data_IF_702885341946
#
_entry.id   IF_702885341946
#
_cell.length_a   1.000
_cell.length_b   1.000
_cell.length_c   1.000
_cell.angle_alpha   90.00
_cell.angle_beta   90.00
_cell.angle_gamma   90.00
#
_symmetry.space_group_name_H-M   'P 1'
#
loop_
_entity.id
_entity.type
_entity.pdbx_description
1 polymer ?
#
# COMPACT_ATOMS: atom_id res chain seq x y z
N UNK A 1 -28.00 -52.81 -53.47
CA UNK A 1 -26.84 -52.54 -52.67
C UNK A 1 -27.13 -50.98 -52.32
N UNK A 2 -27.49 -50.51 -51.17
CA UNK A 2 -27.62 -49.29 -50.78
C UNK A 2 -26.49 -48.99 -49.77
N UNK A 3 -25.05 -47.86 -49.86
CA UNK A 3 -24.28 -47.29 -48.74
C UNK A 3 -25.41 -46.73 -48.11
N UNK A 4 -25.16 -46.72 -47.00
CA UNK A 4 -25.45 -46.19 -45.69
C UNK A 4 -24.01 -44.81 -45.46
N UNK A 5 -24.10 -43.41 -45.67
CA UNK A 5 -23.13 -42.44 -45.17
C UNK A 5 -23.63 -42.05 -44.07
N UNK A 6 -22.44 -42.51 -43.03
CA UNK A 6 -22.83 -42.07 -41.96
C UNK A 6 -21.73 -40.36 -41.34
N UNK A 7 -22.54 -39.45 -41.23
CA UNK A 7 -21.94 -38.45 -41.08
C UNK A 7 -21.51 -38.27 -39.49
N UNK A 8 -19.87 -37.63 -39.41
CA UNK A 8 -18.68 -37.91 -38.28
C UNK A 8 -19.26 -36.67 -37.74
N UNK A 9 -19.70 -36.34 -37.31
CA UNK A 9 -20.03 -35.11 -36.04
C UNK A 9 -19.08 -35.12 -35.52
N UNK A 10 -18.02 -33.74 -35.71
CA UNK A 10 -17.19 -33.50 -35.09
C UNK A 10 -17.00 -32.32 -34.07
N UNK A 11 -17.49 -33.07 -32.62
CA UNK A 11 -17.53 -32.29 -31.75
C UNK A 11 -16.33 -31.43 -30.88
N UNK A 12 -16.60 -30.35 -31.73
CA UNK A 12 -15.30 -29.18 -30.89
C UNK A 12 -15.75 -28.95 -29.63
N UNK A 13 -15.14 -29.60 -28.82
CA UNK A 13 -14.86 -29.33 -27.07
C UNK A 13 -14.21 -27.97 -27.35
N UNK A 14 -14.65 -26.75 -27.27
CA UNK A 14 -13.65 -25.59 -26.51
C UNK A 14 -13.40 -25.77 -25.19
N UNK A 15 -12.53 -25.78 -24.82
CA UNK A 15 -12.15 -25.98 -23.24
C UNK A 15 -11.88 -24.40 -23.07
N UNK A 16 -12.54 -23.27 -22.36
CA UNK A 16 -12.34 -22.22 -22.06
C UNK A 16 -11.66 -22.45 -20.91
N UNK A 17 -10.65 -21.90 -21.01
CA UNK A 17 -9.32 -21.89 -20.23
C UNK A 17 -9.93 -20.44 -18.89
N UNK A 18 -10.40 -20.96 -18.22
CA UNK A 18 -10.54 -20.34 -16.52
C UNK A 18 -8.83 -19.83 -16.32
N UNK A 19 -8.79 -18.88 -16.94
CA UNK A 19 -7.63 -18.26 -16.53
C UNK A 19 -7.52 -17.94 -15.08
N UNK A 20 -6.79 -19.12 -14.02
CA UNK A 20 -6.89 -18.94 -13.01
C UNK A 20 -6.47 -17.48 -12.47
N UNK A 21 -7.38 -16.70 -11.17
CA UNK A 21 -6.27 -15.39 -11.91
C UNK A 21 -6.02 -15.51 -9.94
N UNK A 22 -5.12 -15.08 -9.86
CA UNK A 22 -4.46 -15.04 -8.69
C UNK A 22 -5.10 -14.49 -7.13
N UNK A 23 -5.05 -14.56 -6.43
CA UNK A 23 -5.85 -14.30 -5.13
C UNK A 23 -5.06 -12.70 -4.74
N UNK A 24 -5.97 -12.18 -4.43
CA UNK A 24 -5.63 -10.78 -4.32
C UNK A 24 -4.66 -11.18 -2.98
N UNK A 25 -4.78 -11.47 -2.26
CA UNK A 25 -3.75 -11.78 -0.75
C UNK A 25 -2.55 -12.51 -1.31
N UNK A 26 -2.49 -13.31 -1.96
CA UNK A 26 -1.70 -13.55 -3.09
C UNK A 26 -0.52 -13.00 -3.42
N UNK A 27 -1.60 -12.23 -4.12
CA UNK A 27 -0.73 -10.73 -5.34
C UNK A 27 -0.14 -10.20 -4.16
N UNK A 28 -0.96 -9.95 -2.96
CA UNK A 28 -0.18 -8.93 -2.16
C UNK A 28 0.69 -9.76 -1.37
N UNK A 29 1.07 -10.76 -1.19
CA UNK A 29 2.30 -11.66 -0.42
C UNK A 29 3.36 -11.76 -1.58
N UNK A 30 3.13 -11.99 -2.63
CA UNK A 30 4.44 -11.70 -3.52
C UNK A 30 4.93 -10.10 -4.12
N UNK A 31 3.86 -9.26 -4.04
CA UNK A 31 4.39 -8.18 -4.08
C UNK A 31 5.75 -7.69 -2.26
N UNK A 32 4.84 -8.11 -1.64
CA UNK A 32 6.12 -7.56 -0.83
C UNK A 32 7.01 -8.79 -0.36
N UNK A 33 7.05 -10.17 -1.03
CA UNK A 33 8.09 -11.09 -1.03
C UNK A 33 9.38 -10.50 -2.40
N UNK A 34 8.38 -10.43 -3.49
CA UNK A 34 9.58 -9.84 -4.72
C UNK A 34 10.14 -8.65 -5.12
N UNK A 35 9.15 -7.33 -4.57
CA UNK A 35 9.30 -6.10 -4.75
C UNK A 35 10.00 -5.89 -3.86
N UNK A 36 11.57 -5.64 -3.85
CA UNK A 36 12.29 -5.17 -2.66
C UNK A 36 12.28 -3.75 -2.46
N UNK A 37 12.48 -2.94 -3.99
CA UNK A 37 12.76 -1.36 -3.69
C UNK A 37 11.71 -0.95 -4.82
N UNK A 38 11.38 -0.18 -4.54
CA UNK A 38 10.41 1.04 -5.54
C UNK A 38 9.83 2.44 -4.64
N UNK A 39 9.54 3.04 -6.63
CA UNK A 39 9.20 4.58 -5.78
C UNK A 39 7.78 4.58 -6.82
N UNK A 40 7.02 5.71 -6.43
CA UNK A 40 5.69 5.81 -6.95
C UNK A 40 5.62 7.50 -6.77
N UNK A 41 4.76 8.16 -7.74
CA UNK A 41 3.97 9.31 -7.33
C UNK A 41 2.66 8.84 -6.93
N UNK A 42 2.24 9.92 -5.93
CA UNK A 42 0.60 9.42 -5.14
C UNK A 42 -0.01 10.58 -4.93
N UNK A 43 -1.23 10.53 -5.22
CA UNK A 43 -2.30 11.25 -4.67
C UNK A 43 -3.19 10.60 -3.66
N UNK A 44 -3.73 11.32 -2.36
CA UNK A 44 -4.24 10.95 -1.58
C UNK A 44 -5.57 12.31 -1.37
N UNK A 45 -7.03 11.18 -1.21
CA UNK A 45 -8.01 12.46 -0.74
C UNK A 45 -8.13 11.51 0.65
N UNK A 46 -8.18 12.36 1.88
CA UNK A 46 -8.95 12.39 2.79
C UNK A 46 -10.61 12.57 3.14
N UNK A 47 -11.16 12.02 3.21
CA UNK A 47 -12.79 12.36 4.02
C UNK A 47 -12.69 12.39 5.27
N UNK A 48 -13.42 13.04 6.15
CA UNK A 48 -13.99 13.46 7.16
C UNK A 48 -14.69 12.31 7.67
N UNK A 49 -15.41 11.84 8.74
CA UNK A 49 -16.04 10.46 9.54
C UNK A 49 -17.70 11.17 9.20
N UNK A 50 -17.89 12.44 8.87
CA UNK A 50 -19.04 12.87 8.37
C UNK A 50 -19.18 13.01 6.76
N UNK A 51 -18.24 12.22 5.91
CA UNK A 51 -18.24 12.66 5.12
C UNK A 51 -18.33 14.03 3.88
N UNK A 52 -18.04 15.25 4.80
CA UNK A 52 -18.55 16.02 3.73
C UNK A 52 -17.16 17.00 3.60
N UNK A 53 -16.27 16.91 4.81
CA UNK A 53 -14.93 17.62 3.99
C UNK A 53 -13.92 16.50 3.62
N UNK A 54 -13.38 16.89 2.21
CA UNK A 54 -12.30 16.54 1.79
C UNK A 54 -11.29 17.12 1.84
N UNK A 55 -10.14 16.62 2.00
CA UNK A 55 -8.70 17.01 1.58
C UNK A 55 -7.63 16.62 0.77
N UNK A 56 -7.22 17.20 -0.47
CA UNK A 56 -5.87 16.36 -1.16
C UNK A 56 -5.16 16.97 -1.31
N UNK A 57 -4.38 15.52 -1.24
CA UNK A 57 -2.54 15.94 -1.01
C UNK A 57 -2.27 15.29 -2.33
N UNK A 58 -0.83 15.62 -2.85
CA UNK A 58 0.15 14.77 -3.17
C UNK A 58 1.47 14.62 -2.96
N UNK A 59 2.21 13.57 -3.65
CA UNK A 59 3.76 13.50 -3.34
C UNK A 59 4.39 12.33 -3.96
N UNK A 60 5.47 11.85 -3.36
CA UNK A 60 6.55 10.81 -3.69
C UNK A 60 6.28 10.06 -2.77
N UNK A 61 6.14 8.71 -2.92
CA UNK A 61 6.48 7.09 -2.07
C UNK A 61 7.68 6.15 -2.57
N UNK A 62 8.54 6.12 -1.67
CA UNK A 62 9.90 5.54 -1.83
C UNK A 62 9.88 4.09 -0.72
N UNK A 63 9.94 3.41 -0.92
CA UNK A 63 10.20 1.97 -0.36
C UNK A 63 11.74 1.28 -0.57
N UNK A 64 12.28 0.69 0.38
CA UNK A 64 13.14 -0.38 0.21
C UNK A 64 13.22 -1.32 1.80
N UNK A 65 12.90 -2.43 1.03
CA UNK A 65 12.32 -3.50 2.33
C UNK A 65 13.66 -3.76 2.91
N UNK A 66 14.07 -4.22 4.33
CA UNK A 66 12.66 -4.45 4.77
C UNK A 66 13.04 -2.81 5.96
N UNK A 67 11.39 -2.45 6.17
CA UNK A 67 11.18 -1.38 7.39
C UNK A 67 11.75 0.25 6.68
N UNK A 68 12.01 0.02 5.74
CA UNK A 68 12.28 1.74 4.66
C UNK A 68 11.88 1.92 3.95
N UNK A 69 10.81 3.50 3.94
CA UNK A 69 9.84 4.19 3.42
C UNK A 69 10.36 5.61 3.81
N UNK A 70 10.19 6.32 2.76
CA UNK A 70 9.52 7.79 2.74
C UNK A 70 8.29 8.01 1.52
N UNK A 71 7.52 8.99 3.13
CA UNK A 71 6.30 9.62 2.22
C UNK A 71 6.88 10.90 2.42
N UNK A 72 7.42 11.66 0.64
CA UNK A 72 7.48 12.86 0.74
C UNK A 72 5.65 13.84 0.17
N UNK A 73 5.28 14.33 1.11
CA UNK A 73 3.96 15.43 1.09
C UNK A 73 4.94 16.56 -0.26
N UNK A 74 3.95 17.03 -1.20
CA UNK A 74 4.86 18.46 -1.66
C UNK A 74 3.31 19.09 -1.52
N UNK A 75 2.19 18.73 -1.25
CA UNK A 75 1.23 19.66 -1.84
C UNK A 75 0.00 18.92 -0.79
N UNK A 76 -1.33 19.88 -0.05
CA UNK A 76 -0.53 21.43 -0.02
C UNK A 76 0.23 22.01 0.70
N UNK A 77 0.79 21.18 1.65
CA UNK A 77 2.12 20.94 2.80
C UNK A 77 2.94 20.26 2.72
N UNK A 78 4.13 20.63 3.01
CA UNK A 78 5.09 19.81 3.07
C UNK A 78 5.05 19.32 3.94
N UNK A 79 5.30 17.91 3.84
CA UNK A 79 5.50 16.93 5.47
C UNK A 79 6.22 15.55 4.55
N UNK A 80 6.94 15.49 5.19
CA UNK A 80 7.83 14.13 5.81
C UNK A 80 7.48 13.09 6.47
N UNK A 81 7.19 12.01 5.85
CA UNK A 81 7.59 10.76 7.11
C UNK A 81 8.12 9.16 6.16
N UNK A 82 9.26 9.48 7.37
CA UNK A 82 10.84 8.56 6.66
C UNK A 82 10.45 7.40 8.01
N UNK A 83 10.15 5.59 7.45
CA UNK A 83 10.76 5.05 8.06
C UNK A 83 12.46 4.69 7.71
N UNK A 84 13.41 4.51 8.56
CA UNK A 84 14.67 4.62 8.79
C UNK A 84 14.91 2.91 8.80
N UNK A 85 14.18 1.92 9.56
CA UNK A 85 14.74 0.53 9.91
C UNK A 85 14.63 0.62 10.90
N UNK A 86 14.45 1.55 12.07
CA UNK A 86 14.62 1.59 13.41
C UNK A 86 13.34 2.34 14.16
N UNK A 87 13.01 3.52 13.46
CA UNK A 87 11.64 4.80 13.28
C UNK A 87 11.55 4.89 12.81
N UNK A 88 10.02 5.10 12.67
CA UNK A 88 9.53 5.86 11.98
C UNK A 88 9.50 7.45 12.68
N UNK A 89 9.95 8.68 11.39
CA UNK A 89 9.71 10.19 11.65
C UNK A 89 8.58 10.36 11.31
N UNK A 90 8.13 11.59 11.55
CA UNK A 90 7.05 12.56 10.98
C UNK A 90 7.56 13.94 11.03
N UNK A 91 8.21 15.12 10.01
CA UNK A 91 8.26 16.11 9.91
C UNK A 91 7.69 17.18 9.00
N UNK A 92 6.94 17.55 9.95
CA UNK A 92 5.76 19.25 9.19
C UNK A 92 6.75 19.94 9.07
N UNK A 93 7.07 20.48 7.90
CA UNK A 93 7.89 21.13 7.61
C UNK A 93 7.46 22.97 8.15
N UNK A 94 6.16 23.20 7.69
CA UNK A 94 5.92 24.31 8.19
C UNK A 94 5.60 24.99 9.59
N UNK A 95 5.59 23.80 10.64
CA UNK A 95 5.67 23.97 11.75
C UNK A 95 7.19 23.63 12.44
N UNK A 96 7.98 23.20 11.59
CA UNK A 96 9.56 23.14 12.18
C UNK A 96 9.45 22.23 12.99
N UNK A 97 8.72 20.85 13.19
CA UNK A 97 8.35 19.64 13.75
C UNK A 97 8.67 18.36 13.57
N UNK A 98 9.49 18.23 14.74
CA UNK A 98 9.42 16.22 13.93
C UNK A 98 9.44 15.40 14.89
N UNK A 99 8.45 14.40 14.98
CA UNK A 99 7.94 13.70 15.84
C UNK A 99 8.97 11.97 15.70
N UNK A 100 9.36 11.30 16.40
CA UNK A 100 9.51 10.09 16.23
C UNK A 100 8.91 8.61 17.33
N UNK A 101 9.01 7.66 16.58
CA UNK A 101 8.75 6.27 17.49
C UNK A 101 9.41 5.30 16.77
N UNK A 102 9.19 4.34 17.52
CA UNK A 102 9.50 3.15 17.66
C UNK A 102 9.32 2.27 16.21
N UNK A 103 10.02 1.42 14.88
CA UNK A 103 9.58 1.10 13.95
C UNK A 103 7.71 -0.08 14.19
N UNK A 104 8.46 -0.91 15.24
CA UNK A 104 7.51 -1.65 15.77
C UNK A 104 5.94 -1.00 16.32
N UNK A 105 6.11 -0.19 17.10
CA UNK A 105 5.01 0.64 16.98
C UNK A 105 4.57 1.36 16.13
N UNK A 106 4.67 1.65 15.55
CA UNK A 106 4.83 2.05 14.00
C UNK A 106 3.57 1.46 12.81
N UNK A 107 4.00 0.17 13.20
CA UNK A 107 3.29 -0.82 12.31
C UNK A 107 1.76 -0.77 12.61
N UNK A 108 1.11 -0.62 13.65
CA UNK A 108 0.01 -0.44 13.78
C UNK A 108 -1.14 1.02 13.36
N UNK A 109 0.41 1.70 13.47
CA UNK A 109 -0.16 3.43 13.12
C UNK A 109 -0.04 4.50 12.05
N UNK A 110 0.78 3.58 10.94
CA UNK A 110 1.39 4.34 9.76
C UNK A 110 0.83 2.69 8.98
N UNK A 111 -0.12 3.33 8.15
CA UNK A 111 0.06 2.20 7.01
C UNK A 111 0.89 1.69 5.96
N UNK A 112 1.81 2.85 5.81
CA UNK A 112 3.18 2.80 5.08
C UNK A 112 4.09 1.57 5.65
N UNK A 113 4.17 1.52 6.98
CA UNK A 113 5.00 0.14 7.80
C UNK A 113 4.16 -1.34 7.11
N UNK A 114 2.72 -1.23 6.49
CA UNK A 114 2.55 -2.68 6.75
C UNK A 114 3.45 -2.64 5.08
N UNK A 115 3.29 -1.47 4.04
CA UNK A 115 3.93 -1.41 2.83
C UNK A 115 5.60 -1.94 2.45
N UNK A 116 6.04 -1.35 3.99
CA UNK A 116 7.50 -1.79 3.90
C UNK A 116 7.99 -3.16 4.87
N UNK A 117 7.25 -3.13 5.72
CA UNK A 117 7.56 -4.65 6.62
C UNK A 117 7.38 -5.82 6.08
N UNK A 118 7.40 -6.98 6.75
CA UNK A 118 7.85 -7.95 6.02
C UNK A 118 7.27 -9.31 6.57
N UNK A 119 6.27 -9.02 7.46
CA UNK A 119 5.51 -10.01 8.12
C UNK A 119 4.00 -9.99 8.36
N UNK A 120 3.52 -10.13 6.98
CA UNK A 120 2.13 -9.44 6.73
C UNK A 120 1.29 -10.38 7.67
N UNK A 121 1.05 -11.86 7.74
CA UNK A 121 0.28 -12.87 8.33
C UNK A 121 1.05 -12.51 10.02
N UNK A 122 1.84 -12.09 10.58
CA UNK A 122 1.99 -12.52 11.85
C UNK A 122 0.98 -11.08 12.47
N UNK A 123 0.83 -9.75 11.70
CA UNK A 123 0.79 -8.31 12.42
C UNK A 123 -0.85 -8.30 11.70
N UNK A 124 -1.05 -8.87 10.82
CA UNK A 124 -2.53 -8.60 9.96
C UNK A 124 -3.32 -9.98 10.00
N UNK A 125 -4.80 -9.86 10.00
CA UNK A 125 -5.31 -10.67 9.12
C UNK A 125 -5.92 -9.88 7.89
N UNK A 126 -5.63 -11.53 6.66
CA UNK A 126 -5.78 -10.87 5.41
C UNK A 126 -6.96 -11.84 4.74
N UNK A 127 -7.55 -10.83 3.61
CA UNK A 127 -9.45 -11.22 3.09
C UNK A 127 -9.19 -10.82 1.72
N UNK A 128 -9.91 -11.47 1.00
CA UNK A 128 -9.79 -11.02 -0.29
C UNK A 128 -11.09 -10.26 -0.30
N UNK A 129 -11.20 -9.05 -1.29
CA UNK A 129 -12.20 -8.32 -1.31
C UNK A 129 -12.45 -8.53 -3.11
N UNK A 130 -14.43 -8.30 -2.84
CA UNK A 130 -14.60 -8.11 -4.02
C UNK A 130 -14.29 -7.37 -5.16
N UNK A 131 -13.92 -7.84 -6.56
CA UNK A 131 -12.96 -7.00 -7.82
C UNK A 131 -13.85 -5.85 -7.85
N UNK A 132 -13.51 -4.56 -7.80
CA UNK A 132 -13.99 -3.06 -7.72
C UNK A 132 -12.92 -2.26 -8.21
N UNK A 133 -13.60 -1.66 -9.37
CA UNK A 133 -12.76 -0.19 -10.64
C UNK A 133 -11.85 -0.81 -11.56
N UNK A 134 -11.95 -2.52 -11.48
CA UNK A 134 -10.99 -2.92 -12.35
C UNK A 134 -9.40 -3.44 -11.81
N UNK A 135 -9.89 -2.94 -10.22
CA UNK A 135 -8.83 -3.81 -9.31
C UNK A 135 -9.15 -4.95 -8.81
N UNK A 136 -7.96 -5.71 -8.24
CA UNK A 136 -8.42 -6.97 -7.30
C UNK A 136 -7.70 -6.43 -6.24
N UNK A 137 -8.45 -6.66 -5.26
CA UNK A 137 -8.62 -6.13 -3.77
C UNK A 137 -8.17 -6.78 -2.47
N UNK A 138 -7.25 -6.64 -1.65
CA UNK A 138 -6.42 -7.40 -0.62
C UNK A 138 -6.74 -6.59 0.73
N UNK A 139 -7.82 -6.66 1.78
CA UNK A 139 -8.02 -6.74 3.14
C UNK A 139 -6.62 -6.86 4.22
N UNK A 140 -6.39 -5.48 4.59
CA UNK A 140 -5.41 -6.44 5.51
C UNK A 140 -5.78 -5.70 7.54
N UNK A 141 -6.77 -6.32 8.30
CA UNK A 141 -6.60 -5.91 9.29
C UNK A 141 -5.84 -5.82 10.36
N UNK A 142 -5.42 -5.04 10.87
CA UNK A 142 -4.62 -5.30 12.29
C UNK A 142 -4.97 -6.18 13.55
N UNK A 143 -4.15 -6.81 13.99
CA UNK A 143 -4.16 -7.74 15.12
C UNK A 143 -4.30 -7.34 15.97
N UNK A 144 -3.73 -6.12 16.43
CA UNK A 144 -3.78 -4.67 17.41
C UNK A 144 -5.04 -4.34 17.21
N UNK A 145 -5.52 -4.01 18.44
CA UNK A 145 -7.25 -3.54 18.55
C UNK A 145 -6.68 -1.81 18.56
N UNK A 146 -5.85 -1.93 18.96
CA UNK A 146 -5.54 0.00 19.29
C UNK A 146 -4.35 0.65 18.22
N UNK A 147 -4.26 0.49 17.27
CA UNK A 147 -4.01 1.23 16.40
C UNK A 147 -4.15 2.09 15.57
N UNK A 148 -3.49 2.84 14.71
CA UNK A 148 -4.16 3.70 14.34
C UNK A 148 -5.53 4.19 12.79
N UNK A 149 -5.40 2.96 12.59
CA UNK A 149 -6.51 2.43 11.34
C UNK A 149 -6.75 0.86 11.82
N UNK A 150 -8.08 0.91 11.57
CA UNK A 150 -9.28 -0.41 12.00
C UNK A 150 -8.57 -1.28 10.42
N UNK A 151 -8.22 -0.99 9.45
CA UNK A 151 -8.28 -1.73 7.83
C UNK A 151 -7.91 -0.86 6.76
N UNK A 152 -6.88 -2.00 6.10
CA UNK A 152 -6.43 -0.91 4.84
C UNK A 152 -6.64 -2.01 3.50
N UNK A 153 -7.32 -1.63 2.89
CA UNK A 153 -7.45 -2.14 1.51
C UNK A 153 -6.27 -2.00 0.72
N UNK A 154 -5.97 -2.76 -0.51
CA UNK A 154 -5.19 -2.44 -1.35
C UNK A 154 -5.20 -3.09 -2.49
N UNK A 155 -5.50 -2.16 -3.39
CA UNK A 155 -5.79 -2.33 -4.77
C UNK A 155 -4.74 -2.96 -5.59
N UNK A 156 -5.00 -3.76 -6.40
CA UNK A 156 -3.55 -4.33 -7.41
C UNK A 156 -4.24 -3.73 -9.26
N UNK A 157 -3.55 -3.45 -10.00
CA UNK A 157 -3.66 -3.83 -11.15
C UNK A 157 -2.77 -4.74 -11.98
N UNK A 158 -3.38 -6.28 -11.98
CA UNK A 158 -2.30 -7.21 -12.00
C UNK A 158 -1.45 -7.48 -10.75
N UNK A 159 0.23 -7.03 -11.02
CA UNK A 159 1.13 -7.50 -9.88
C UNK A 159 1.72 -5.97 -9.45
N UNK A 160 0.72 -4.58 -9.99
CA UNK A 160 1.16 -3.64 -9.96
C UNK A 160 0.16 -3.01 -8.91
N UNK A 161 0.56 -2.64 -7.22
CA UNK A 161 -0.10 -1.94 -6.63
C UNK A 161 -0.40 -0.42 -6.92
N UNK A 162 -1.96 -0.39 -7.27
CA UNK A 162 -2.50 0.97 -7.75
C UNK A 162 -2.94 1.93 -6.66
N UNK A 163 -3.68 1.24 -5.59
CA UNK A 163 -4.51 1.76 -4.26
C UNK A 163 -4.23 1.47 -3.04
N UNK A 164 -4.58 2.66 -1.94
CA UNK A 164 -4.37 1.96 -0.66
C UNK A 164 -5.68 2.91 -0.11
N UNK A 165 -7.08 2.50 0.32
CA UNK A 165 -8.07 2.39 0.89
C UNK A 165 -7.96 2.19 2.13
N UNK A 166 -7.78 3.43 2.83
CA UNK A 166 -7.27 3.20 4.26
C UNK A 166 -8.71 3.90 5.24
N UNK A 167 -9.30 3.09 6.12
CA UNK A 167 -10.25 3.26 7.43
C UNK A 167 -9.36 3.44 8.45
N UNK A 168 -9.43 4.98 9.32
CA UNK A 168 -8.74 5.13 10.78
C UNK A 168 -9.61 4.56 11.78
N UNK A 169 -8.94 4.92 13.17
CA UNK A 169 -9.49 4.29 14.14
C UNK A 169 -10.68 5.44 14.06
N UNK A 170 -10.69 6.85 13.97
CA UNK A 170 -11.46 7.72 14.10
C UNK A 170 -12.61 7.83 13.41
N UNK A 171 -12.38 7.18 12.24
CA UNK A 171 -13.90 7.30 11.20
C UNK A 171 -13.57 7.65 9.91
N UNK A 172 -12.16 8.08 9.88
CA UNK A 172 -11.78 9.04 8.71
C UNK A 172 -11.66 7.92 7.23
N UNK A 173 -11.28 7.91 6.43
CA UNK A 173 -11.34 7.31 5.19
C UNK A 173 -10.38 8.43 4.07
N UNK A 174 -9.24 7.45 3.63
CA UNK A 174 -8.67 8.07 3.21
C UNK A 174 -7.98 7.05 1.98
N UNK A 175 -8.00 7.25 0.66
CA UNK A 175 -7.72 6.72 -0.82
C UNK A 175 -6.31 7.15 -1.33
N UNK A 176 -5.28 6.93 -1.23
CA UNK A 176 -4.33 7.07 -2.15
C UNK A 176 -4.35 6.26 -3.28
N UNK A 177 -4.22 7.24 -4.44
CA UNK A 177 -3.48 6.62 -5.66
C UNK A 177 -2.35 6.83 -6.10
N UNK A 178 -1.77 5.47 -6.57
CA UNK A 178 -0.18 5.25 -6.93
C UNK A 178 -0.51 5.18 -8.33
N UNK A 179 0.82 6.22 -8.92
CA UNK A 179 0.76 6.29 -10.34
C UNK A 179 2.79 6.03 -10.43
N UNK A 180 3.11 5.86 -12.04
CA UNK A 180 4.56 6.18 -12.30
C UNK A 180 5.28 4.82 -11.13
N UNK A 181 4.49 3.34 -10.71
CA UNK A 181 5.19 2.79 -10.22
C UNK A 181 6.72 2.37 -10.77
N UNK A 182 7.50 2.56 -10.25
CA UNK A 182 8.63 2.00 -10.44
C UNK A 182 9.64 0.72 -9.47
N UNK A 183 9.47 -0.29 -9.88
CA UNK A 183 10.56 -0.93 -9.16
C UNK A 183 11.59 -1.58 -9.27
N UNK A 184 12.63 -2.07 -8.38
CA UNK A 184 13.88 -2.47 -8.09
C UNK A 184 15.16 -1.27 -8.36
N UNK A 185 14.51 0.17 -7.77
CA UNK A 185 14.77 0.91 -7.79
C UNK A 185 16.62 0.97 -6.79
N UNK A 186 17.68 1.25 -7.32
CA UNK A 186 18.90 1.37 -6.62
C UNK A 186 19.37 2.91 -5.90
N UNK A 187 18.71 2.84 -4.71
CA UNK A 187 19.08 3.90 -3.34
C UNK A 187 20.22 4.19 -3.02
N UNK A 188 20.40 5.32 -2.93
CA UNK A 188 21.50 5.76 -2.39
C UNK A 188 21.72 4.75 -0.65
N UNK A 189 22.76 5.07 0.15
CA UNK A 189 22.49 4.59 0.87
C UNK A 189 21.87 5.54 2.17
N UNK A 190 21.95 6.59 2.09
CA UNK A 190 20.97 7.49 3.30
C UNK A 190 19.98 7.97 2.55
N UNK A 191 19.27 7.27 1.98
CA UNK A 191 17.77 7.88 0.72
C UNK A 191 16.64 7.73 2.26
N UNK A 192 17.03 6.57 2.94
CA UNK A 192 15.75 6.42 3.85
C UNK A 192 16.52 7.30 5.51
N UNK A 193 17.40 7.48 5.73
CA UNK A 193 18.28 9.01 6.62
C UNK A 193 17.45 9.99 6.81
N UNK A 194 16.46 10.26 8.10
CA UNK A 194 16.05 11.52 8.48
C UNK A 194 17.06 12.13 9.54
N UNK A 195 17.32 13.39 9.32
CA UNK A 195 17.67 14.04 10.53
C UNK A 195 17.10 15.54 10.74
N UNK A 196 16.52 15.87 11.89
CA UNK A 196 15.45 16.97 11.80
C UNK A 196 16.44 17.95 11.18
N UNK A 197 16.20 19.17 10.79
CA UNK A 197 16.89 20.30 10.92
C UNK A 197 16.90 21.41 11.76
N UNK A 198 18.02 21.95 11.55
CA UNK A 198 18.19 22.76 12.84
C UNK A 198 17.56 23.37 13.65
N UNK A 199 17.30 23.34 14.45
CA UNK A 199 16.12 24.64 15.19
C UNK A 199 14.75 23.39 15.05
N UNK A 200 14.38 22.39 14.56
CA UNK A 200 13.28 21.75 14.73
C UNK A 200 13.35 21.50 16.13
N UNK A 201 11.70 21.51 16.82
CA UNK A 201 11.33 21.01 18.03
C UNK A 201 10.97 19.35 17.52
N UNK A 202 11.89 18.56 18.31
CA UNK A 202 11.55 17.34 18.44
C UNK A 202 10.87 16.58 19.90
N UNK A 203 10.05 15.44 18.98
CA UNK A 203 9.10 14.94 20.23
C UNK A 203 9.53 13.25 19.86
N UNK A 204 10.08 12.72 21.02
CA UNK A 204 10.31 11.25 20.41
C UNK A 204 9.27 10.51 21.79
N UNK A 205 8.34 9.59 21.33
CA UNK A 205 7.39 8.88 21.63
C UNK A 205 7.48 7.15 21.86
#
# INVERSE_FOLDING_TARGET
MKKLLVPLISLCLMAASVAARADAVETLRDFIRDVKTGRAQFTQVVTSPDGVKKKSSSGTFEFARPNRFRFAYAKPFEQLIVGDGQKVWIFDADLNQASSRKFSSALGATPAALLAGGALDKDFDLAVLPMRDGLDWAQATPKQKDGAFKSVALGFRGKDLAVLDIHDAFGQHSVLTFSQLATGINFAADAFRFTPPAGADVIEQ
#
